data_IF_049378381748
#
_entry.id   IF_049378381748
#
_cell.length_a   1.000
_cell.length_b   1.000
_cell.length_c   1.000
_cell.angle_alpha   90.00
_cell.angle_beta   90.00
_cell.angle_gamma   90.00
#
_symmetry.space_group_name_H-M   'P 1'
#
loop_
_entity.id
_entity.type
_entity.pdbx_description
1 polymer ?
#
# COMPACT_ATOMS: atom_id res chain seq x y z
N UNK A 1 38.45 53.78 -19.24
CA UNK A 1 37.50 54.21 -20.20
C UNK A 1 36.81 52.68 -20.57
N UNK A 2 35.96 52.56 -19.87
CA UNK A 2 34.60 53.05 -20.33
C UNK A 2 34.31 51.75 -21.49
N UNK A 3 33.15 50.85 -21.05
CA UNK A 3 31.81 50.90 -20.47
C UNK A 3 31.27 51.53 -20.86
N UNK A 4 31.13 50.57 -21.97
CA UNK A 4 29.35 50.80 -22.62
C UNK A 4 28.85 49.93 -23.44
N UNK A 5 28.80 48.78 -23.17
CA UNK A 5 28.34 48.11 -24.01
C UNK A 5 27.54 46.24 -23.21
N UNK A 6 26.97 46.80 -21.75
CA UNK A 6 26.57 46.05 -21.31
C UNK A 6 24.80 46.20 -20.50
N UNK A 7 24.56 47.89 -21.02
CA UNK A 7 23.38 48.25 -20.85
C UNK A 7 22.34 48.56 -21.62
N UNK A 8 22.30 47.26 -22.37
CA UNK A 8 20.60 46.77 -23.49
C UNK A 8 20.18 46.05 -23.45
N UNK A 9 20.10 45.34 -22.62
CA UNK A 9 18.92 44.37 -22.75
C UNK A 9 18.42 43.84 -21.50
N UNK A 10 17.99 44.91 -20.65
CA UNK A 10 17.11 44.94 -19.86
C UNK A 10 16.34 46.21 -19.30
N UNK A 11 15.62 46.32 -20.23
CA UNK A 11 14.91 47.68 -20.47
C UNK A 11 13.29 47.05 -21.10
N UNK A 12 12.68 46.23 -21.43
CA UNK A 12 11.84 45.67 -22.58
C UNK A 12 10.58 44.84 -21.78
N UNK A 13 10.37 44.57 -20.33
CA UNK A 13 9.50 44.24 -19.67
C UNK A 13 8.87 45.09 -18.69
N UNK A 14 9.04 45.67 -18.81
CA UNK A 14 8.12 46.52 -17.94
C UNK A 14 6.70 47.92 -18.83
N UNK A 15 6.21 47.31 -19.44
CA UNK A 15 4.78 48.40 -19.61
C UNK A 15 3.73 47.73 -20.63
N UNK A 16 2.85 46.82 -19.48
CA UNK A 16 1.45 46.44 -20.50
C UNK A 16 0.75 45.83 -19.01
N UNK A 17 0.69 46.90 -18.28
CA UNK A 17 -0.51 46.89 -17.49
C UNK A 17 -1.53 47.66 -17.76
N UNK A 18 -2.89 47.82 -17.56
CA UNK A 18 -4.29 48.51 -17.88
C UNK A 18 -4.21 48.14 -18.90
N UNK A 19 -5.61 47.50 -19.38
CA UNK A 19 -7.00 47.32 -20.05
C UNK A 19 -7.56 46.19 -20.39
N UNK A 20 -8.08 45.40 -19.82
CA UNK A 20 -9.08 44.14 -19.67
C UNK A 20 -9.33 44.05 -18.33
N UNK A 21 -10.82 45.11 -17.81
CA UNK A 21 -11.72 44.72 -16.84
C UNK A 21 -12.31 43.87 -17.58
N UNK A 22 -11.27 42.51 -17.59
CA UNK A 22 -12.61 41.21 -17.86
C UNK A 22 -13.16 41.10 -16.50
N UNK A 23 -14.59 40.35 -16.78
CA UNK A 23 -15.38 39.60 -15.53
C UNK A 23 -14.45 38.90 -14.66
N UNK A 24 -13.94 39.61 -13.11
CA UNK A 24 -13.81 38.31 -12.92
C UNK A 24 -15.22 37.38 -12.14
N UNK A 25 -15.01 36.66 -12.92
CA UNK A 25 -15.84 35.29 -12.74
C UNK A 25 -15.57 35.05 -11.35
N UNK A 26 -16.56 35.10 -10.17
CA UNK A 26 -16.18 34.36 -9.11
C UNK A 26 -15.54 33.22 -9.61
N UNK A 27 -15.11 32.26 -8.47
CA UNK A 27 -14.36 31.14 -8.68
C UNK A 27 -15.73 30.09 -8.43
N UNK A 28 -16.76 29.93 -9.73
CA UNK A 28 -17.55 28.82 -9.15
C UNK A 28 -16.75 27.80 -8.48
N UNK A 29 -17.58 27.86 -7.35
CA UNK A 29 -17.40 26.62 -6.50
C UNK A 29 -18.23 25.25 -7.30
N UNK A 30 -17.36 24.74 -8.14
CA UNK A 30 -17.76 23.72 -8.49
C UNK A 30 -17.66 22.55 -7.73
N UNK A 31 -18.46 21.78 -7.33
CA UNK A 31 -19.03 21.00 -5.96
C UNK A 31 -18.18 19.99 -7.28
N UNK A 32 -16.88 19.32 -6.94
CA UNK A 32 -16.67 18.10 -7.86
C UNK A 32 -16.94 16.79 -6.84
N UNK A 33 -18.05 16.44 -7.33
CA UNK A 33 -18.92 15.28 -6.55
C UNK A 33 -17.63 14.23 -6.67
N UNK A 34 -17.20 13.90 -5.38
CA UNK A 34 -16.21 13.00 -4.83
C UNK A 34 -16.88 11.56 -4.68
N UNK A 35 -16.32 10.79 -5.41
CA UNK A 35 -17.47 9.52 -5.20
C UNK A 35 -15.85 8.56 -3.48
N UNK A 36 -16.91 8.42 -3.06
CA UNK A 36 -16.22 7.86 -2.08
C UNK A 36 -16.45 6.13 -2.28
N UNK A 37 -15.26 4.89 -2.29
CA UNK A 37 -15.49 3.67 -2.38
C UNK A 37 -16.37 3.03 -1.27
N UNK A 38 -17.05 2.25 -1.80
CA UNK A 38 -17.74 1.03 -0.62
C UNK A 38 -17.46 -0.29 -0.85
N UNK A 39 -17.50 -1.11 0.21
CA UNK A 39 -17.19 -2.19 -0.14
C UNK A 39 -19.04 -3.23 0.24
N UNK A 40 -19.22 -3.38 -0.96
CA UNK A 40 -20.25 -4.74 -1.21
C UNK A 40 -20.30 -5.46 -0.44
N UNK A 41 -21.79 -5.97 0.31
CA UNK A 41 -21.73 -6.60 0.83
C UNK A 41 -22.05 -7.86 0.15
N UNK A 42 -21.19 -9.23 0.64
CA UNK A 42 -20.78 -10.36 -0.03
C UNK A 42 -20.25 -10.36 -1.26
N UNK A 43 -19.65 -9.99 -1.55
CA UNK A 43 -18.41 -10.02 -2.35
C UNK A 43 -17.47 -10.35 -1.85
N UNK A 44 -16.67 -10.71 -2.84
CA UNK A 44 -15.60 -11.94 -2.37
C UNK A 44 -14.34 -11.19 -3.29
N UNK A 45 -13.27 -12.05 -3.78
CA UNK A 45 -11.84 -11.27 -4.05
C UNK A 45 -12.13 -12.01 -5.64
N UNK A 46 -12.63 -12.88 -5.73
CA UNK A 46 -12.83 -13.30 -6.92
C UNK A 46 -13.92 -12.67 -7.65
N UNK A 47 -15.26 -11.97 -6.88
CA UNK A 47 -16.30 -11.00 -7.76
C UNK A 47 -15.47 -9.38 -7.66
N UNK A 48 -14.34 -9.17 -6.61
CA UNK A 48 -13.40 -7.89 -7.22
C UNK A 48 -12.44 -8.21 -8.42
N UNK A 49 -12.33 -9.33 -8.72
CA UNK A 49 -11.39 -9.31 -9.44
C UNK A 49 -11.63 -9.34 -10.87
N UNK A 50 -12.72 -9.77 -10.84
CA UNK A 50 -13.76 -10.03 -12.20
C UNK A 50 -14.52 -8.31 -12.03
N UNK A 51 -14.71 -7.57 -11.75
CA UNK A 51 -15.08 -6.15 -11.31
C UNK A 51 -14.30 -5.70 -12.06
N UNK A 52 -12.75 -5.77 -11.66
CA UNK A 52 -11.66 -4.77 -11.96
C UNK A 52 -11.63 -5.14 -13.81
N UNK A 53 -11.53 -6.47 -13.80
CA UNK A 53 -10.90 -6.94 -14.97
C UNK A 53 -12.33 -6.28 -16.32
N UNK A 54 -13.66 -6.66 -15.72
CA UNK A 54 -14.65 -6.24 -16.94
C UNK A 54 -14.51 -4.84 -17.31
N UNK A 55 -14.55 -3.65 -15.64
CA UNK A 55 -14.64 -2.59 -15.86
C UNK A 55 -13.08 -2.22 -16.74
N UNK A 56 -12.22 -2.23 -16.76
CA UNK A 56 -11.02 -2.09 -17.86
C UNK A 56 -11.12 -2.85 -18.82
N UNK A 57 -11.34 -3.54 -19.31
CA UNK A 57 -12.02 -4.42 -20.31
C UNK A 57 -12.64 -3.91 -21.46
N UNK A 58 -13.52 -2.97 -21.08
CA UNK A 58 -14.78 -2.96 -21.82
C UNK A 58 -14.45 -1.43 -22.35
N UNK A 59 -13.20 -0.59 -22.29
CA UNK A 59 -12.02 0.04 -22.52
C UNK A 59 -11.45 -0.40 -23.79
N UNK A 60 -11.27 -1.62 -24.04
CA UNK A 60 -10.51 -2.05 -24.94
C UNK A 60 -11.14 -1.82 -27.14
N UNK A 61 -12.23 -1.81 -26.43
CA UNK A 61 -13.29 -1.43 -27.43
C UNK A 61 -13.15 0.00 -28.45
N UNK A 62 -12.35 0.64 -27.63
CA UNK A 62 -11.40 1.93 -28.11
C UNK A 62 -10.11 1.80 -29.03
N UNK A 63 -9.47 2.49 -30.10
CA UNK A 63 -8.44 2.35 -30.55
C UNK A 63 -7.06 2.74 -29.70
N UNK A 64 -7.27 3.20 -28.49
CA UNK A 64 -6.37 3.52 -27.30
C UNK A 64 -6.66 2.80 -26.07
N UNK A 65 -6.89 1.54 -26.34
CA UNK A 65 -7.46 0.60 -25.20
C UNK A 65 -6.42 -0.14 -24.10
N UNK A 66 -6.66 -0.46 -22.96
CA UNK A 66 -5.93 -0.51 -21.86
C UNK A 66 -6.03 -1.83 -21.51
N UNK A 67 -4.72 -2.88 -21.39
CA UNK A 67 -5.06 -4.16 -21.05
C UNK A 67 -4.77 -4.45 -19.40
N UNK A 68 -5.96 -4.72 -19.05
CA UNK A 68 -5.15 -5.25 -17.32
C UNK A 68 -5.08 -6.83 -17.12
N UNK A 69 -3.82 -6.98 -16.65
CA UNK A 69 -3.51 -8.05 -16.46
C UNK A 69 -3.53 -8.35 -14.42
N UNK A 70 -4.14 -9.49 -14.16
CA UNK A 70 -4.13 -9.60 -12.62
C UNK A 70 -3.17 -11.18 -12.17
N UNK A 71 -2.13 -10.84 -11.83
CA UNK A 71 -1.33 -12.18 -11.51
C UNK A 71 -0.54 -12.32 -10.24
N UNK A 72 -0.22 -13.52 -9.95
CA UNK A 72 0.78 -13.29 -8.43
C UNK A 72 0.73 -12.18 -7.95
N UNK A 73 -0.88 -11.61 -7.11
CA UNK A 73 -1.24 -10.94 -6.15
C UNK A 73 -0.32 -9.39 -7.28
N UNK A 74 -0.26 -8.93 -8.49
CA UNK A 74 -0.01 -7.48 -8.51
C UNK A 74 -1.04 -7.39 -10.12
N UNK A 75 -1.19 -5.90 -9.95
CA UNK A 75 -1.55 -4.99 -10.94
C UNK A 75 -1.21 -5.13 -12.16
N UNK A 76 -1.05 -5.57 -13.50
CA UNK A 76 -0.29 -4.92 -14.14
C UNK A 76 -1.21 -4.11 -15.42
N UNK A 77 -1.06 -3.08 -15.76
CA UNK A 77 -1.55 -2.14 -16.88
C UNK A 77 -1.12 -1.78 -17.61
N UNK A 78 -0.86 -1.95 -19.34
CA UNK A 78 -0.56 -2.14 -20.07
C UNK A 78 -1.06 -1.32 -21.25
N UNK A 79 -0.85 -0.51 -21.78
CA UNK A 79 -1.31 0.20 -23.29
C UNK A 79 -1.41 -0.45 -24.37
N UNK A 80 -2.36 -1.11 -25.00
CA UNK A 80 -2.70 -1.81 -26.23
C UNK A 80 -2.22 -1.19 -27.56
N UNK A 81 -2.05 0.23 -27.85
CA UNK A 81 -1.49 1.26 -28.56
C UNK A 81 0.27 0.62 -28.94
N UNK A 82 0.79 0.52 -27.84
CA UNK A 82 2.56 0.27 -28.06
C UNK A 82 2.81 -0.67 -27.28
N UNK A 83 1.62 -1.74 -26.10
CA UNK A 83 2.28 -3.13 -25.78
C UNK A 83 3.31 -2.26 -24.40
N UNK A 84 3.32 -0.88 -23.69
CA UNK A 84 3.72 -0.66 -23.17
C UNK A 84 3.30 -0.67 -21.76
N UNK A 85 3.90 -1.60 -20.92
CA UNK A 85 3.38 -1.38 -19.26
C UNK A 85 2.93 0.34 -18.47
N UNK A 86 1.89 0.43 -18.56
CA UNK A 86 1.64 1.57 -17.64
C UNK A 86 1.27 1.60 -16.66
N UNK A 87 1.27 0.58 -15.86
CA UNK A 87 1.84 0.30 -14.22
C UNK A 87 1.67 -0.82 -13.92
N UNK A 88 2.65 -1.35 -13.21
CA UNK A 88 2.67 -2.71 -12.60
C UNK A 88 3.26 -2.61 -11.20
N UNK A 89 2.50 -2.93 -10.12
CA UNK A 89 2.06 -2.69 -8.39
C UNK A 89 1.60 -4.21 -7.87
N UNK A 90 2.65 -4.96 -7.18
CA UNK A 90 1.84 -5.61 -5.95
C UNK A 90 0.64 -4.95 -5.45
N UNK A 91 -0.57 -5.86 -5.15
CA UNK A 91 -1.38 -5.31 -4.40
C UNK A 91 -1.38 -4.85 -3.03
N UNK A 92 -0.06 -4.70 -2.25
CA UNK A 92 0.08 -4.53 -1.20
C UNK A 92 0.26 -3.17 -0.98
N UNK A 93 0.97 -2.16 -2.57
CA UNK A 93 1.00 -1.53 -2.58
C UNK A 93 -0.31 -0.43 -2.36
N UNK A 94 -1.17 -1.07 -2.43
CA UNK A 94 -3.02 -0.40 -2.65
C UNK A 94 -3.16 -0.35 -0.75
N UNK A 95 -2.41 -0.96 0.01
CA UNK A 95 -2.93 -0.71 1.74
C UNK A 95 -2.39 0.99 1.56
N UNK A 96 -3.53 1.40 2.31
CA UNK A 96 -3.50 2.93 2.98
C UNK A 96 -3.46 3.97 1.68
N UNK A 97 -3.80 4.14 0.54
CA UNK A 97 -3.95 4.68 -0.67
C UNK A 97 -5.27 5.32 -0.88
N UNK A 98 -5.44 6.41 -1.02
CA UNK A 98 -6.68 6.98 -1.32
C UNK A 98 -7.27 6.70 -2.66
N UNK A 99 -7.93 6.20 -2.91
CA UNK A 99 -9.18 5.77 -3.90
C UNK A 99 -9.89 6.95 -4.76
N UNK A 100 -9.89 7.84 -5.20
CA UNK A 100 -10.38 8.91 -5.46
C UNK A 100 -10.91 8.90 -6.69
N UNK A 101 -11.90 8.84 -7.14
CA UNK A 101 -12.76 8.70 -7.90
C UNK A 101 -13.40 10.49 -8.06
N UNK A 102 -13.72 11.12 -9.25
CA UNK A 102 -13.80 12.17 -9.54
C UNK A 102 -14.39 12.81 -11.14
N UNK A 103 -15.62 13.52 -10.89
CA UNK A 103 -16.45 13.42 -12.13
C UNK A 103 -15.65 14.54 -13.51
N UNK A 104 -15.89 14.50 -14.65
CA UNK A 104 -16.15 14.93 -15.43
C UNK A 104 -17.75 15.65 -15.87
N UNK A 105 -17.35 17.04 -15.87
CA UNK A 105 -18.66 18.01 -15.82
C UNK A 105 -19.14 17.80 -17.54
N UNK A 106 -20.20 17.19 -18.33
CA UNK A 106 -20.34 17.21 -19.41
C UNK A 106 -19.71 15.87 -20.34
N UNK A 107 -19.07 16.16 -21.25
CA UNK A 107 -18.08 15.48 -21.98
C UNK A 107 -16.95 14.58 -21.50
N UNK A 108 -16.26 15.21 -19.93
CA UNK A 108 -15.11 14.71 -20.25
C UNK A 108 -15.47 13.49 -18.74
N UNK A 109 -14.35 12.90 -19.67
CA UNK A 109 -14.23 11.15 -18.83
C UNK A 109 -14.49 11.28 -16.90
N UNK A 110 -14.61 10.50 -16.54
CA UNK A 110 -14.78 10.32 -15.11
C UNK A 110 -12.72 9.64 -14.72
N UNK A 111 -12.34 10.31 -13.90
CA UNK A 111 -11.40 10.11 -13.59
C UNK A 111 -11.01 9.31 -11.74
N UNK A 112 -10.59 8.02 -11.73
CA UNK A 112 -10.08 7.50 -10.79
C UNK A 112 -8.72 7.87 -11.26
N UNK A 113 -8.43 8.24 -9.40
CA UNK A 113 -6.77 7.85 -9.51
C UNK A 113 -6.60 7.41 -8.22
N UNK A 114 -5.67 6.83 -7.86
CA UNK A 114 -4.31 5.99 -7.01
C UNK A 114 -3.54 7.34 -7.04
N UNK A 115 -2.93 8.29 -5.91
CA UNK A 115 -1.91 8.81 -5.95
C UNK A 115 -1.10 7.93 -6.14
N UNK A 116 0.37 8.04 -6.64
CA UNK A 116 1.83 7.54 -7.10
C UNK A 116 1.67 6.77 -7.38
N UNK A 117 0.50 5.96 -8.09
CA UNK A 117 0.49 4.45 -8.73
C UNK A 117 -0.08 5.08 -10.29
N UNK A 118 -1.37 5.35 -10.62
CA UNK A 118 -1.74 5.52 -11.86
C UNK A 118 -3.40 6.03 -11.94
N UNK A 119 -3.50 6.89 -13.05
CA UNK A 119 -4.78 7.43 -12.79
C UNK A 119 -5.02 6.65 -14.35
N UNK A 120 -6.65 6.83 -14.08
CA UNK A 120 -7.65 5.91 -15.06
C UNK A 120 -8.55 7.18 -15.57
N UNK A 121 -9.27 6.68 -16.58
CA UNK A 121 -10.07 7.24 -16.93
C UNK A 121 -11.16 6.65 -17.46
N UNK A 122 -12.42 6.97 -17.55
CA UNK A 122 -13.62 6.00 -17.31
C UNK A 122 -14.53 6.76 -18.43
N UNK A 123 -15.21 6.52 -19.12
CA UNK A 123 -16.39 6.81 -20.28
C UNK A 123 -17.69 7.16 -19.27
N UNK A 124 -17.92 6.36 -18.25
CA UNK A 124 -19.41 6.58 -17.33
C UNK A 124 -18.68 6.42 -16.20
N UNK A 125 -19.81 6.89 -15.46
CA UNK A 125 -19.96 7.24 -13.42
C UNK A 125 -19.84 5.92 -13.08
N UNK A 126 -20.95 4.99 -13.39
CA UNK A 126 -20.65 3.61 -12.90
C UNK A 126 -19.69 2.59 -12.81
N UNK A 127 -19.10 2.52 -14.23
CA UNK A 127 -17.65 1.75 -14.54
C UNK A 127 -16.32 2.07 -13.62
N UNK A 128 -16.07 3.76 -13.21
CA UNK A 128 -15.17 4.29 -12.26
C UNK A 128 -15.36 3.61 -10.67
N UNK A 129 -16.91 3.89 -10.17
CA UNK A 129 -17.13 3.59 -9.22
C UNK A 129 -17.04 2.41 -8.66
N UNK A 130 -16.85 1.03 -10.02
CA UNK A 130 -17.35 -0.27 -9.74
C UNK A 130 -16.13 -0.62 -9.92
N UNK A 131 -15.14 0.09 -10.40
CA UNK A 131 -13.77 -0.04 -10.19
C UNK A 131 -13.09 -0.05 -8.98
N UNK A 132 -13.16 1.04 -8.55
CA UNK A 132 -13.32 2.00 -7.27
C UNK A 132 -13.45 1.13 -6.32
N UNK A 133 -14.73 0.48 -6.02
CA UNK A 133 -15.69 -0.50 -5.08
C UNK A 133 -14.47 -1.83 -5.13
N UNK A 134 -13.90 -2.20 -6.70
CA UNK A 134 -13.34 -3.30 -6.67
C UNK A 134 -11.71 -3.47 -5.86
N UNK A 135 -11.15 -2.10 -5.81
CA UNK A 135 -10.07 -2.01 -5.64
C UNK A 135 -10.26 -1.31 -4.09
N UNK A 136 -10.81 -1.05 -3.51
CA UNK A 136 -11.35 -0.84 -2.22
C UNK A 136 -11.56 -2.06 -1.25
N UNK A 137 -12.26 -2.82 -1.80
CA UNK A 137 -12.48 -4.14 -1.39
C UNK A 137 -11.29 -4.69 -1.35
N UNK A 138 -10.46 -4.89 -2.13
CA UNK A 138 -8.89 -5.53 -2.35
C UNK A 138 -8.04 -5.18 -1.25
N UNK A 139 -8.04 -3.60 -1.31
CA UNK A 139 -7.62 -2.61 0.04
C UNK A 139 -8.15 -3.59 1.54
N UNK A 140 -9.09 -3.41 1.46
CA UNK A 140 -9.65 -4.10 3.16
C UNK A 140 -9.51 -5.19 3.84
N UNK A 141 -9.10 -5.96 2.73
CA UNK A 141 -8.99 -7.66 2.52
C UNK A 141 -7.23 -7.70 3.05
N UNK A 142 -6.70 -7.34 1.75
CA UNK A 142 -5.43 -7.05 2.38
C UNK A 142 -4.72 -6.17 3.91
N UNK A 143 -5.61 -5.50 4.30
CA UNK A 143 -5.84 -4.82 5.70
C UNK A 143 -5.97 -5.63 6.69
N UNK A 144 -7.12 -6.19 6.00
CA UNK A 144 -7.57 -7.70 7.31
C UNK A 144 -6.04 -9.44 7.53
N UNK A 145 -5.72 -8.95 6.55
CA UNK A 145 -4.97 -10.28 6.29
C UNK A 145 -3.47 -9.61 6.95
N UNK A 146 -3.06 -8.59 7.27
CA UNK A 146 -1.75 -7.96 7.66
C UNK A 146 -2.61 -7.69 9.47
N UNK A 147 -3.71 -7.47 9.82
CA UNK A 147 -4.05 -7.38 11.26
C UNK A 147 -4.03 -8.72 11.38
N UNK A 148 -4.42 -9.63 10.69
CA UNK A 148 -4.77 -11.29 11.38
C UNK A 148 -2.95 -11.47 11.55
N UNK A 149 -2.27 -11.21 10.65
CA UNK A 149 -0.88 -11.83 10.86
C UNK A 149 -0.38 -11.32 12.39
N UNK A 150 -0.32 -9.92 11.94
CA UNK A 150 -0.15 -9.32 13.44
C UNK A 150 -0.20 -10.25 14.55
N UNK A 151 -2.22 -10.01 14.65
CA UNK A 151 -2.67 -10.77 16.20
C UNK A 151 -2.21 -12.16 16.24
N UNK A 152 -1.99 -13.09 15.00
CA UNK A 152 -1.22 -14.31 14.88
C UNK A 152 -0.03 -14.25 15.69
N UNK A 153 0.86 -13.36 15.15
CA UNK A 153 2.48 -13.00 15.78
C UNK A 153 2.28 -13.05 17.51
N UNK A 154 1.44 -12.18 17.74
CA UNK A 154 1.26 -11.66 19.45
C UNK A 154 0.86 -12.63 20.00
N UNK A 155 0.23 -13.65 19.76
CA UNK A 155 -0.71 -15.10 19.95
C UNK A 155 0.12 -15.63 20.36
N UNK A 156 1.83 -15.73 19.47
CA UNK A 156 2.39 -16.86 19.28
C UNK A 156 3.83 -16.68 20.16
N UNK A 157 3.85 -15.34 20.11
CA UNK A 157 4.90 -15.07 21.18
C UNK A 157 5.52 -15.85 22.40
N UNK A 158 4.16 -16.30 23.17
CA UNK A 158 3.98 -16.76 24.22
C UNK A 158 4.27 -18.69 24.44
N UNK A 159 4.13 -18.98 22.84
CA UNK A 159 3.97 -20.14 23.05
C UNK A 159 5.61 -20.39 22.30
N UNK A 160 6.44 -19.42 21.68
CA UNK A 160 7.62 -19.47 21.08
C UNK A 160 8.52 -19.13 22.58
N UNK A 161 7.75 -18.00 23.42
CA UNK A 161 9.12 -18.87 24.97
C UNK A 161 8.76 -19.77 25.61
N UNK A 162 7.66 -20.98 25.48
CA UNK A 162 7.70 -21.69 25.81
C UNK A 162 8.30 -23.32 25.27
N UNK A 163 8.33 -22.68 23.98
CA UNK A 163 9.62 -23.82 23.28
C UNK A 163 10.93 -23.18 23.82
N UNK A 164 11.26 -22.17 23.53
CA UNK A 164 12.24 -21.81 23.83
C UNK A 164 13.41 -22.34 25.57
N UNK A 165 12.25 -22.13 26.50
CA UNK A 165 12.31 -22.80 27.61
C UNK A 165 12.79 -24.60 27.64
N UNK A 166 11.94 -25.04 27.22
CA UNK A 166 12.16 -26.48 26.87
C UNK A 166 13.66 -27.28 26.96
N UNK A 167 13.90 -28.14 27.87
CA UNK A 167 15.38 -29.10 27.74
C UNK A 167 15.31 -29.73 26.06
N UNK A 168 14.12 -30.44 26.22
CA UNK A 168 14.29 -31.46 25.05
C UNK A 168 13.20 -30.25 23.98
N UNK A 169 13.62 -29.89 23.03
CA UNK A 169 13.06 -29.76 21.17
C UNK A 169 12.20 -30.78 20.98
N UNK A 170 10.53 -30.32 20.55
CA UNK A 170 9.53 -31.67 20.09
C UNK A 170 9.84 -31.48 18.39
N UNK A 171 9.68 -33.25 18.84
CA UNK A 171 10.32 -33.37 17.25
C UNK A 171 9.32 -33.80 16.08
N UNK A 172 9.54 -33.12 15.08
CA UNK A 172 8.69 -34.05 14.10
C UNK A 172 8.43 -35.07 14.08
N UNK A 173 6.74 -35.59 13.41
CA UNK A 173 6.48 -37.07 13.24
C UNK A 173 6.91 -37.32 12.14
N UNK A 174 6.51 -38.32 11.71
CA UNK A 174 7.12 -38.91 10.20
C UNK A 174 5.99 -38.44 9.01
N UNK A 175 4.50 -38.04 9.45
CA UNK A 175 3.74 -37.65 8.44
C UNK A 175 3.64 -35.88 8.37
N UNK A 176 4.30 -35.29 9.56
CA UNK A 176 5.26 -33.90 9.56
C UNK A 176 5.87 -33.97 8.37
N UNK A 177 6.89 -34.73 8.49
CA UNK A 177 8.10 -34.70 7.83
C UNK A 177 7.97 -35.13 6.18
N UNK A 178 6.86 -36.32 5.68
CA UNK A 178 6.63 -36.04 4.53
C UNK A 178 6.05 -34.99 3.91
N UNK A 179 5.06 -34.30 4.56
CA UNK A 179 4.50 -32.30 4.15
C UNK A 179 5.07 -31.81 4.20
N UNK A 180 6.41 -31.76 4.90
CA UNK A 180 7.61 -30.74 4.15
C UNK A 180 8.37 -30.94 3.74
N UNK A 181 9.24 -32.26 2.95
CA UNK A 181 9.51 -33.04 2.13
C UNK A 181 8.53 -32.85 0.63
N UNK A 182 6.99 -32.31 0.59
CA UNK A 182 6.19 -32.27 -0.32
C UNK A 182 5.66 -31.26 -0.52
N UNK A 183 6.42 -29.88 0.60
CA UNK A 183 5.71 -28.69 0.18
C UNK A 183 7.16 -27.90 -0.45
N UNK A 184 8.49 -28.62 -0.38
CA UNK A 184 9.61 -28.34 -0.39
C UNK A 184 9.62 -28.94 -2.37
N UNK A 185 9.35 -30.27 -2.35
CA UNK A 185 8.87 -30.58 -3.79
C UNK A 185 8.35 -29.40 -4.69
N UNK A 186 6.88 -28.97 -4.69
CA UNK A 186 5.93 -27.94 -5.01
C UNK A 186 6.65 -26.77 -5.03
N UNK A 187 7.67 -25.94 -3.99
CA UNK A 187 8.28 -25.42 -4.01
C UNK A 187 9.37 -25.09 -5.31
N UNK A 188 9.90 -25.73 -5.61
CA UNK A 188 11.24 -26.15 -6.57
C UNK A 188 10.29 -25.78 -7.87
N UNK A 189 8.94 -26.66 -7.99
CA UNK A 189 7.98 -26.31 -8.96
C UNK A 189 6.83 -25.42 -9.14
N UNK A 190 7.41 -23.94 -8.56
CA UNK A 190 7.11 -22.86 -8.60
C UNK A 190 5.59 -22.65 -8.04
N UNK A 191 4.92 -24.30 -7.49
CA UNK A 191 3.68 -24.18 -7.35
C UNK A 191 3.23 -24.10 -5.70
N UNK A 192 3.95 -22.44 -5.48
CA UNK A 192 3.76 -21.67 -4.26
C UNK A 192 2.28 -22.28 -3.77
N UNK A 193 1.31 -21.87 -3.57
CA UNK A 193 -0.07 -21.99 -3.14
C UNK A 193 0.02 -23.49 -2.25
N UNK A 194 -0.22 -24.47 -3.31
CA UNK A 194 0.51 -26.16 -2.92
C UNK A 194 1.27 -26.16 -2.35
N UNK A 195 2.38 -25.53 -1.90
CA UNK A 195 2.93 -25.64 -1.15
C UNK A 195 3.24 -25.06 0.22
N UNK A 196 2.63 -24.00 0.24
CA UNK A 196 2.10 -23.37 1.27
C UNK A 196 1.03 -24.44 2.09
N UNK A 197 0.03 -24.90 1.31
CA UNK A 197 -1.12 -25.52 2.38
C UNK A 197 -0.47 -26.86 2.92
N UNK A 198 0.70 -27.32 2.29
CA UNK A 198 1.78 -28.73 2.87
C UNK A 198 2.34 -28.50 4.21
N UNK A 199 3.20 -26.97 4.13
CA UNK A 199 3.38 -26.48 5.44
C UNK A 199 2.46 -25.85 6.18
N UNK A 200 1.27 -25.67 6.13
CA UNK A 200 0.34 -25.48 7.25
C UNK A 200 -0.15 -26.31 7.91
N UNK A 201 -0.39 -27.48 6.95
CA UNK A 201 -0.63 -29.09 7.82
C UNK A 201 0.52 -29.64 8.13
N UNK A 202 1.51 -29.12 7.93
CA UNK A 202 3.11 -29.73 8.85
C UNK A 202 3.22 -29.08 9.99
N UNK A 203 3.12 -27.85 10.03
CA UNK A 203 2.50 -27.29 11.40
C UNK A 203 1.53 -27.33 12.38
N UNK A 204 0.22 -27.99 11.95
CA UNK A 204 -1.05 -27.90 12.33
C UNK A 204 -0.99 -28.70 13.77
N UNK A 205 -0.58 -29.94 13.49
CA UNK A 205 0.00 -30.66 14.98
C UNK A 205 0.50 -30.31 16.36
N UNK A 206 1.47 -29.45 15.80
CA UNK A 206 2.42 -28.62 16.96
C UNK A 206 3.48 -27.77 15.55
N UNK A 207 2.79 -26.34 16.29
CA UNK A 207 3.20 -25.09 15.68
C UNK A 207 4.95 -24.80 15.94
N UNK A 208 5.62 -25.71 16.91
CA UNK A 208 7.30 -25.31 17.58
C UNK A 208 7.65 -26.47 16.85
N UNK A 209 7.44 -27.83 16.44
CA UNK A 209 8.31 -29.32 16.30
C UNK A 209 8.86 -28.76 15.05
N UNK A 210 8.86 -27.95 14.32
CA UNK A 210 9.50 -27.31 12.95
C UNK A 210 9.72 -25.92 12.93
N UNK A 211 10.14 -24.74 13.72
CA UNK A 211 10.84 -23.79 13.43
C UNK A 211 11.00 -23.36 11.53
N UNK A 212 11.59 -24.50 10.93
CA UNK A 212 11.99 -24.11 9.74
C UNK A 212 11.18 -23.54 8.47
N UNK A 213 9.85 -24.37 9.19
CA UNK A 213 8.82 -23.85 8.43
C UNK A 213 8.10 -22.63 8.00
N UNK A 214 7.83 -22.00 9.28
CA UNK A 214 8.29 -20.47 9.01
C UNK A 214 9.25 -19.28 8.40
N UNK A 215 10.35 -20.08 7.98
CA UNK A 215 11.12 -19.42 7.04
C UNK A 215 10.75 -19.25 5.76
N UNK A 216 10.86 -21.06 5.60
CA UNK A 216 9.99 -21.26 4.14
C UNK A 216 8.62 -20.94 3.64
N UNK A 217 7.60 -20.84 4.68
CA UNK A 217 6.42 -19.65 4.64
C UNK A 217 7.03 -18.37 4.09
N UNK A 218 7.63 -18.30 5.04
CA UNK A 218 7.97 -16.26 4.79
C UNK A 218 8.21 -16.20 3.27
N UNK A 219 9.75 -17.12 2.87
CA UNK A 219 9.92 -17.29 1.20
C UNK A 219 8.48 -17.07 0.57
N UNK A 220 7.69 -17.92 0.80
CA UNK A 220 7.15 -18.57 -0.30
C UNK A 220 6.03 -16.99 -0.44
N UNK A 221 5.67 -16.38 0.76
CA UNK A 221 4.98 -15.50 0.83
C UNK A 221 5.18 -14.32 0.06
N UNK A 222 6.55 -13.74 -0.03
CA UNK A 222 7.39 -13.46 -0.91
C UNK A 222 7.12 -13.10 -2.46
N UNK A 223 7.49 -14.74 -2.60
CA UNK A 223 7.77 -15.50 -3.95
C UNK A 223 5.69 -14.76 -4.67
N UNK A 224 5.13 -14.94 -3.43
CA UNK A 224 3.48 -14.36 -3.85
C UNK A 224 3.51 -13.11 -3.58
N UNK A 225 4.09 -12.34 -3.80
CA UNK A 225 3.99 -10.65 -3.60
C UNK A 225 3.38 -10.51 -2.15
N UNK A 226 3.50 -11.06 -1.25
CA UNK A 226 2.82 -10.73 0.21
C UNK A 226 3.41 -10.54 1.12
N UNK A 227 4.23 -9.18 1.18
CA UNK A 227 5.18 -9.20 1.92
C UNK A 227 4.87 -9.32 3.35
N UNK A 228 3.69 -8.17 3.85
CA UNK A 228 2.98 -8.47 5.11
C UNK A 228 3.33 -9.98 5.76
N UNK A 229 2.33 -10.79 5.28
CA UNK A 229 2.85 -12.41 5.58
C UNK A 229 4.09 -12.88 5.36
N UNK A 230 4.99 -12.66 4.66
CA UNK A 230 6.46 -12.91 4.37
C UNK A 230 7.22 -12.45 6.29
N UNK A 231 6.91 -11.17 6.42
CA UNK A 231 7.27 -10.45 7.77
C UNK A 231 6.43 -11.35 8.72
N UNK A 232 5.66 -11.40 9.07
CA UNK A 232 5.38 -12.15 10.03
C UNK A 232 5.16 -13.25 9.95
N UNK A 233 5.60 -14.18 9.31
CA UNK A 233 6.22 -15.72 9.45
C UNK A 233 7.96 -15.85 9.79
N UNK A 234 8.68 -14.73 9.33
CA UNK A 234 9.89 -14.74 9.09
C UNK A 234 9.97 -14.07 10.57
N UNK A 235 9.05 -13.23 11.64
CA UNK A 235 9.04 -12.95 13.01
C UNK A 235 8.72 -13.85 14.20
N UNK A 236 8.01 -15.09 13.33
CA UNK A 236 7.54 -16.40 13.77
C UNK A 236 8.80 -17.02 13.84
N UNK A 237 9.41 -17.27 13.13
CA UNK A 237 10.61 -18.27 12.89
C UNK A 237 11.85 -17.29 13.53
N UNK A 238 11.91 -16.33 14.13
CA UNK A 238 13.17 -15.42 14.64
C UNK A 238 12.68 -15.97 16.08
N UNK A 239 11.22 -16.00 16.60
CA UNK A 239 10.69 -15.77 18.04
C UNK A 239 11.45 -17.23 18.18
N UNK A 240 10.97 -18.35 17.48
CA UNK A 240 11.75 -19.71 18.20
C UNK A 240 13.10 -20.01 18.05
N UNK A 241 13.45 -19.61 16.65
CA UNK A 241 15.16 -19.21 17.01
C UNK A 241 15.79 -18.34 16.58
N UNK A 242 16.17 -17.66 17.86
CA UNK A 242 16.94 -16.34 17.64
C UNK A 242 18.20 -15.87 17.60
N UNK A 243 18.84 -17.39 17.76
CA UNK A 243 20.24 -17.77 17.71
C UNK A 243 20.46 -18.55 16.23
N UNK A 244 19.67 -18.83 15.76
CA UNK A 244 19.51 -19.31 14.43
C UNK A 244 21.23 -18.72 13.83
N UNK A 245 21.86 -19.94 12.88
CA UNK A 245 23.27 -19.70 11.71
C UNK A 245 22.62 -18.27 10.98
N UNK A 246 21.21 -18.51 10.42
CA UNK A 246 20.43 -17.64 9.06
C UNK A 246 19.85 -16.98 10.29
N UNK A 247 19.88 -16.28 11.42
CA UNK A 247 19.11 -15.42 12.04
C UNK A 247 19.30 -14.09 11.34
N UNK A 248 20.62 -13.32 11.23
CA UNK A 248 20.65 -12.27 11.07
C UNK A 248 20.16 -12.03 9.42
N UNK A 249 20.60 -13.16 8.43
CA UNK A 249 20.12 -13.22 6.77
C UNK A 249 18.28 -13.06 6.72
N UNK A 250 18.16 -13.92 7.51
CA UNK A 250 15.96 -13.47 8.08
C UNK A 250 15.65 -12.16 8.39
N UNK A 251 16.04 -11.38 9.44
CA UNK A 251 16.26 -9.98 9.59
C UNK A 251 16.45 -9.05 8.36
N UNK A 252 17.38 -9.43 8.20
CA UNK A 252 17.79 -8.47 6.66
C UNK A 252 16.76 -8.93 5.78
N UNK A 253 16.40 -9.66 5.37
CA UNK A 253 15.00 -10.30 4.85
C UNK A 253 13.50 -9.18 4.91
N UNK A 254 13.59 -9.13 6.53
CA UNK A 254 12.43 -8.28 6.89
C UNK A 254 12.69 -7.41 6.63
N UNK A 255 13.94 -6.76 6.58
CA UNK A 255 13.72 -5.15 6.07
C UNK A 255 13.86 -4.74 4.87
N UNK A 256 14.27 -5.58 4.08
CA UNK A 256 14.29 -5.83 2.32
C UNK A 256 12.76 -5.53 2.22
N UNK A 257 11.68 -6.69 3.00
CA UNK A 257 10.16 -6.11 2.50
C UNK A 257 9.32 -5.53 3.20
N UNK A 258 10.24 -4.64 4.58
CA UNK A 258 9.41 -3.79 5.44
C UNK A 258 9.58 -2.94 3.83
N UNK A 259 10.83 -2.15 3.58
CA UNK A 259 10.80 -1.05 2.91
C UNK A 259 9.76 -1.13 1.31
N UNK A 260 9.41 -2.47 1.12
CA UNK A 260 8.16 -2.33 -0.20
C UNK A 260 6.78 -2.28 0.68
N UNK A 261 6.89 -2.14 1.58
CA UNK A 261 5.11 -1.75 2.25
C UNK A 261 5.22 -0.03 2.34
N UNK A 262 3.83 0.75 2.16
CA UNK A 262 3.88 1.81 2.10
C UNK A 262 3.82 2.49 4.11
N UNK A 263 4.72 3.34 3.99
CA UNK A 263 5.21 3.45 5.43
C UNK A 263 3.57 4.01 5.91
N UNK A 264 3.61 3.14 6.77
CA UNK A 264 2.12 3.27 7.91
C UNK A 264 2.21 4.64 8.30
N UNK A 265 1.14 4.85 7.97
CA UNK A 265 1.08 6.78 8.32
C UNK A 265 1.00 6.89 9.67
N UNK A 266 1.16 6.29 10.32
CA UNK A 266 1.98 6.16 11.85
C UNK A 266 3.36 6.49 12.51
N UNK A 267 3.91 7.44 11.29
CA UNK A 267 4.76 8.99 11.84
C UNK A 267 2.91 9.89 12.34
N UNK A 268 2.93 9.30 12.98
CA UNK A 268 2.54 10.96 13.94
C UNK A 268 3.35 12.05 13.34
N UNK A 269 2.63 13.21 12.82
CA UNK A 269 3.57 14.06 12.77
C UNK A 269 3.61 14.77 14.05
N UNK A 270 4.50 13.91 15.16
CA UNK A 270 5.12 14.68 16.42
C UNK A 270 6.06 15.55 15.36
N UNK A 271 5.55 16.99 15.21
CA UNK A 271 6.14 17.96 14.86
C UNK A 271 6.89 18.49 16.25
N UNK A 272 8.19 18.38 16.65
CA UNK A 272 8.68 18.86 17.56
C UNK A 272 9.11 19.89 17.12
N UNK A 273 7.71 20.28 17.44
CA UNK A 273 8.30 22.54 17.64
C UNK A 273 9.22 22.65 18.80
N UNK A 274 10.29 22.59 18.09
CA UNK A 274 11.16 23.05 19.21
C UNK A 274 10.89 24.66 19.88
N UNK A 275 10.40 25.10 21.33
CA UNK A 275 9.96 26.14 21.65
C UNK A 275 10.81 26.68 22.16
N UNK A 276 12.16 26.73 21.51
CA UNK A 276 13.46 27.66 22.21
C UNK A 276 13.55 28.77 20.84
N UNK A 277 13.47 30.32 21.21
CA UNK A 277 13.31 30.65 22.69
C UNK A 277 11.74 30.68 23.50
N UNK A 278 11.66 30.73 25.02
CA UNK A 278 10.40 30.25 25.40
C UNK A 278 9.44 30.97 25.33
N UNK A 279 9.30 32.30 24.31
CA UNK A 279 8.46 33.57 24.16
C UNK A 279 8.21 33.27 22.71
N UNK A 280 7.63 32.51 21.73
CA UNK A 280 7.28 32.90 20.27
C UNK A 280 5.85 32.28 20.82
N UNK A 281 5.44 33.31 19.84
CA UNK A 281 3.93 32.65 19.70
C UNK A 281 4.24 31.93 18.79
N UNK A 282 2.91 30.79 19.39
CA UNK A 282 2.78 29.48 18.35
C UNK A 282 1.47 29.53 17.06
N UNK A 283 1.95 29.78 16.13
CA UNK A 283 1.39 29.61 14.61
C UNK A 283 1.56 28.24 14.19
N UNK A 284 0.30 27.60 14.66
CA UNK A 284 0.15 26.30 14.35
C UNK A 284 -0.92 26.42 12.93
N UNK A 285 -0.05 26.19 11.77
CA UNK A 285 -0.87 26.36 11.07
C UNK A 285 -0.95 23.95 10.29
N UNK A 286 -2.20 24.00 11.05
CA UNK A 286 -2.85 23.01 10.68
C UNK A 286 -3.26 22.92 8.83
N UNK A 287 -2.70 22.32 8.23
CA UNK A 287 -3.02 21.95 6.53
C UNK A 287 -4.02 20.81 6.43
N UNK A 288 -5.92 21.37 7.10
CA UNK A 288 -6.89 20.95 6.37
C UNK A 288 -7.29 21.64 5.60
N UNK A 289 -7.87 21.22 4.23
CA UNK A 289 -8.45 21.81 2.83
C UNK A 289 -9.97 22.22 3.65
N UNK A 290 -9.80 23.31 4.32
CA UNK A 290 -10.96 23.70 4.08
C UNK A 290 -11.27 24.36 5.38
N UNK A 291 -11.22 24.34 6.84
CA UNK A 291 -11.41 25.26 7.73
C UNK A 291 -10.22 25.36 8.82
N UNK A 292 -9.71 26.46 8.99
CA UNK A 292 -8.35 27.23 10.17
C UNK A 292 -9.07 27.24 11.21
N UNK A 293 -8.47 26.59 12.23
CA UNK A 293 -8.81 27.11 13.46
C UNK A 293 -7.78 28.01 14.12
N UNK A 294 -7.46 28.96 14.49
CA UNK A 294 -7.42 29.90 15.23
C UNK A 294 -7.16 29.67 16.60
N UNK A 295 -6.05 28.70 17.19
CA UNK A 295 -6.48 28.58 18.82
C UNK A 295 -4.90 29.83 19.24
N UNK A 296 -6.01 30.86 20.01
CA UNK A 296 -4.66 31.73 20.56
C UNK A 296 -4.82 31.39 22.26
N UNK A 297 -4.05 30.81 22.71
CA UNK A 297 -3.52 30.35 24.30
C UNK A 297 -2.35 30.29 24.54
N UNK A 298 -2.08 30.60 25.94
CA UNK A 298 -0.64 30.19 26.08
C UNK A 298 -0.49 28.35 26.94
N UNK A 299 0.13 28.03 26.40
CA UNK A 299 0.51 26.52 26.44
C UNK A 299 0.79 26.14 27.88
N UNK A 300 -0.10 25.67 28.72
CA UNK A 300 0.45 24.82 29.91
C UNK A 300 1.56 23.96 29.51
N UNK A 301 2.54 23.92 30.37
CA UNK A 301 3.70 23.28 30.48
C UNK A 301 4.01 21.67 29.46
N UNK A 302 2.85 20.82 29.39
CA UNK A 302 2.51 19.88 29.15
C UNK A 302 1.47 19.57 28.49
N UNK A 303 1.27 20.05 27.72
CA UNK A 303 -0.26 19.21 26.52
C UNK A 303 0.08 17.80 25.66
N UNK A 304 -1.03 17.25 25.71
CA UNK A 304 -0.59 15.64 25.11
C UNK A 304 -1.71 15.82 24.41
N UNK A 305 -1.86 16.07 22.76
CA UNK A 305 -2.66 15.56 22.13
C UNK A 305 -2.57 14.41 21.16
#
# INVERSE_FOLDING_TARGET
MSGLHRALLICCCVSVMAALVGCVASPSTTHTDVYQPVVQPGMTWADAVNALHSTLHDRNNTSAGIKCSIENNAITITSNADGRVCADFGFYRLLGLDIVVSGGTGSQPFLMALPGLVSLNFIDRASAEKAADALYFMQQDLQNLRDKGNERLAKFEPVAAQYRALETKPQMSEEQRKLVVQANALTEKKQFFNAREKYFRAIAPDATSYPGAYFNLALLEAQMNLPFSAIAYMKQYLLLVPDAPDARSAQDKIYEWELLLPESGAEEATTRVSTDPPDALLEVKVSDPGKGWVFLGRAPGSARF
#
